data_IF_388634131816
#
_entry.id   IF_388634131816
#
_cell.length_a   1.000
_cell.length_b   1.000
_cell.length_c   1.000
_cell.angle_alpha   90.00
_cell.angle_beta   90.00
_cell.angle_gamma   90.00
#
_symmetry.space_group_name_H-M   'P 1'
#
loop_
_entity.id
_entity.type
_entity.pdbx_description
1 polymer ?
#
# COMPACT_ATOMS: atom_id res chain seq x y z
N UNK A 1 0.71 15.27 -23.60
CA UNK A 1 0.83 14.34 -23.27
C UNK A 1 0.01 14.70 -22.04
N UNK A 2 -1.45 14.92 -21.77
CA UNK A 2 -1.74 16.03 -20.13
C UNK A 2 -1.66 15.24 -18.75
N UNK A 3 -0.73 15.60 -18.28
CA UNK A 3 -0.67 14.75 -16.82
C UNK A 3 -2.01 15.32 -16.21
N UNK A 4 -3.29 14.09 -15.94
CA UNK A 4 -4.37 13.86 -14.82
C UNK A 4 -3.59 14.65 -13.85
N UNK A 5 -4.85 15.06 -12.98
CA UNK A 5 -4.01 15.63 -11.17
C UNK A 5 -5.34 15.16 -10.96
N UNK A 6 -4.77 14.13 -10.02
CA UNK A 6 -6.26 13.31 -9.12
C UNK A 6 -6.28 14.61 -7.66
N UNK A 7 -7.74 15.42 -7.62
CA UNK A 7 -7.93 16.27 -6.75
C UNK A 7 -8.85 15.43 -5.66
N UNK A 8 -8.00 15.62 -4.10
CA UNK A 8 -8.26 14.75 -2.99
C UNK A 8 -9.64 16.05 -2.28
N UNK A 9 -10.82 15.50 -2.06
CA UNK A 9 -12.14 16.21 -1.63
C UNK A 9 -12.20 15.70 -0.45
N UNK A 10 -11.33 15.95 0.27
CA UNK A 10 -11.86 15.62 1.75
C UNK A 10 -12.90 16.58 2.94
N UNK A 11 -14.57 16.05 2.60
CA UNK A 11 -15.59 16.45 3.80
C UNK A 11 -15.07 16.85 4.68
N UNK A 12 -14.92 17.73 5.91
CA UNK A 12 -15.14 17.85 6.82
C UNK A 12 -16.08 18.91 7.60
N UNK A 13 -17.07 18.02 8.16
CA UNK A 13 -18.08 18.53 9.01
C UNK A 13 -17.54 18.79 10.66
N UNK A 14 -17.29 19.33 11.09
CA UNK A 14 -17.25 19.46 12.78
C UNK A 14 -18.17 19.82 13.58
N UNK A 15 -18.96 19.54 14.66
CA UNK A 15 -19.89 20.37 15.32
C UNK A 15 -19.50 20.35 16.51
N UNK A 16 -19.02 21.26 16.60
CA UNK A 16 -18.45 21.49 17.88
C UNK A 16 -19.22 22.39 19.13
N UNK A 17 -20.29 21.93 20.16
CA UNK A 17 -21.03 22.15 21.01
C UNK A 17 -20.32 22.29 22.02
N UNK A 18 -19.80 24.21 22.33
CA UNK A 18 -18.65 24.47 23.43
C UNK A 18 -19.89 24.92 24.38
N UNK A 19 -20.26 23.96 25.61
CA UNK A 19 -20.65 24.72 27.21
C UNK A 19 -18.90 25.01 27.96
N UNK A 20 -19.47 26.31 28.49
CA UNK A 20 -18.43 26.45 29.69
C UNK A 20 -18.28 25.89 31.09
N UNK A 21 -17.12 25.43 31.59
CA UNK A 21 -16.93 25.18 32.63
C UNK A 21 -15.53 25.95 33.64
N UNK A 22 -16.28 26.69 34.36
CA UNK A 22 -15.55 27.53 35.00
C UNK A 22 -14.46 26.64 36.75
N UNK A 23 -13.27 26.69 36.81
CA UNK A 23 -12.80 25.88 38.33
C UNK A 23 -11.39 26.06 38.45
N UNK A 24 -11.58 27.41 39.13
CA UNK A 24 -10.20 28.21 39.63
C UNK A 24 -8.90 26.94 40.21
N UNK A 25 -7.68 27.77 39.83
CA UNK A 25 -6.25 27.53 40.42
C UNK A 25 -6.16 27.04 41.45
N UNK A 26 -4.97 26.51 41.79
CA UNK A 26 -4.16 26.33 42.97
C UNK A 26 -3.00 25.84 42.87
N UNK A 27 -2.11 27.23 43.50
CA UNK A 27 -0.70 27.33 43.32
C UNK A 27 -0.05 26.37 43.83
N UNK A 28 1.10 25.81 43.52
CA UNK A 28 2.07 24.95 44.03
C UNK A 28 3.42 25.01 43.49
N UNK A 29 4.77 26.02 44.25
CA UNK A 29 5.82 26.00 44.00
C UNK A 29 7.10 25.05 44.92
N UNK A 30 8.37 24.66 44.55
CA UNK A 30 8.82 24.88 43.43
C UNK A 30 9.96 23.39 43.20
N UNK A 31 10.67 23.32 42.16
CA UNK A 31 12.30 23.69 41.69
C UNK A 31 12.78 23.11 40.94
N UNK A 32 13.71 23.29 39.76
CA UNK A 32 13.99 23.23 38.75
C UNK A 32 14.90 21.89 38.08
N UNK A 33 14.90 21.22 37.07
CA UNK A 33 15.28 20.33 36.63
C UNK A 33 15.97 20.95 35.25
N UNK A 34 17.14 20.56 34.17
CA UNK A 34 17.73 21.46 33.04
C UNK A 34 16.77 21.37 32.11
N UNK A 35 16.90 22.06 31.39
CA UNK A 35 16.10 21.77 30.06
C UNK A 35 16.80 21.28 28.66
N UNK A 36 15.96 20.43 27.89
CA UNK A 36 16.49 19.44 27.05
C UNK A 36 15.49 20.56 25.94
N UNK A 37 15.27 21.53 24.94
CA UNK A 37 14.76 22.14 24.09
C UNK A 37 14.86 21.26 22.82
N UNK A 38 13.61 19.82 22.70
CA UNK A 38 13.43 19.18 21.25
C UNK A 38 12.86 20.16 20.77
N UNK A 39 13.01 20.75 20.36
CA UNK A 39 12.69 22.06 19.08
C UNK A 39 11.92 20.74 17.81
N UNK A 40 10.47 20.53 18.52
CA UNK A 40 9.33 19.92 17.31
C UNK A 40 9.57 20.98 16.04
N UNK A 41 10.07 20.44 15.08
CA UNK A 41 9.72 21.45 13.75
C UNK A 41 8.12 21.01 13.57
N UNK A 42 8.03 22.51 13.65
CA UNK A 42 6.58 23.36 13.71
C UNK A 42 6.11 23.10 11.73
N UNK A 43 7.37 23.17 11.32
CA UNK A 43 7.21 23.02 9.78
C UNK A 43 6.63 21.69 9.22
N UNK A 44 6.64 20.34 9.90
CA UNK A 44 6.32 19.13 9.47
C UNK A 44 4.69 18.92 9.55
N UNK A 45 4.36 19.93 11.06
CA UNK A 45 2.54 20.06 11.21
C UNK A 45 2.26 20.53 9.85
N UNK A 46 2.73 21.74 9.54
CA UNK A 46 2.06 22.71 8.81
C UNK A 46 1.68 22.20 7.14
N UNK A 47 2.62 21.15 7.25
CA UNK A 47 2.59 20.69 5.54
C UNK A 47 1.94 19.78 5.07
N UNK A 48 1.07 18.76 6.56
CA UNK A 48 0.54 18.18 7.12
C UNK A 48 -1.01 19.28 6.86
N UNK A 49 -1.23 20.56 7.29
CA UNK A 49 -2.31 21.20 7.50
C UNK A 49 -2.26 22.25 6.24
N UNK A 50 -0.95 22.35 5.38
CA UNK A 50 -2.00 23.15 4.37
C UNK A 50 -2.39 22.39 2.69
N UNK A 51 -3.19 21.14 3.18
CA UNK A 51 -3.66 20.44 2.37
C UNK A 51 -4.98 21.16 2.84
N UNK A 52 -5.95 21.66 3.24
CA UNK A 52 -6.88 22.51 4.06
C UNK A 52 -7.20 23.64 3.80
N UNK A 53 -8.09 23.67 2.31
CA UNK A 53 -8.56 24.95 1.96
C UNK A 53 -8.35 25.61 0.92
N UNK A 54 -8.88 25.39 -0.41
CA UNK A 54 -9.56 26.82 -0.76
C UNK A 54 -10.78 26.59 -1.77
N UNK A 55 -11.95 27.02 -1.08
CA UNK A 55 -13.18 26.64 -2.12
C UNK A 55 -13.74 27.93 -2.44
N UNK A 56 -14.09 28.28 -3.52
CA UNK A 56 -15.60 29.44 -3.99
C UNK A 56 -17.03 28.40 -4.15
N UNK A 57 -17.74 28.69 -3.91
CA UNK A 57 -19.26 28.15 -4.05
C UNK A 57 -20.17 27.87 -4.97
N UNK A 58 -20.78 26.61 -5.59
CA UNK A 58 -21.31 26.58 -6.58
C UNK A 58 -22.49 25.42 -5.68
N UNK A 59 -23.85 25.86 -6.64
CA UNK A 59 -25.25 24.75 -5.36
C UNK A 59 -25.00 23.33 -6.49
N UNK A 60 -26.11 22.82 -5.23
CA UNK A 60 -25.51 20.98 -5.67
C UNK A 60 -26.50 20.83 -6.79
N UNK A 61 -25.56 19.96 -7.30
CA UNK A 61 -26.79 18.64 -8.38
C UNK A 61 -26.07 17.35 -8.80
N UNK A 62 -26.75 16.31 -8.45
CA UNK A 62 -26.29 14.82 -8.97
C UNK A 62 -25.74 14.08 -7.93
N UNK A 63 -25.70 13.12 -7.57
CA UNK A 63 -24.85 11.95 -6.63
C UNK A 63 -24.53 11.16 -8.26
N UNK A 64 -23.07 10.64 -8.30
CA UNK A 64 -22.84 9.60 -8.80
C UNK A 64 -21.06 10.20 -9.08
N UNK A 65 -19.98 9.28 -9.16
CA UNK A 65 -19.81 7.39 -8.62
C UNK A 65 -18.73 8.01 -8.16
N UNK A 66 -17.61 6.97 -7.75
CA UNK A 66 -16.22 6.54 -7.05
C UNK A 66 -15.36 6.47 -8.40
N UNK A 67 -14.17 7.34 -7.53
CA UNK A 67 -12.98 7.23 -8.77
C UNK A 67 -11.73 6.29 -7.84
N UNK A 68 -11.94 4.95 -7.85
CA UNK A 68 -10.92 4.31 -7.33
C UNK A 68 -9.61 4.08 -8.59
N UNK A 69 -8.87 4.68 -8.42
CA UNK A 69 -8.10 4.93 -9.85
C UNK A 69 -6.72 4.53 -9.17
N UNK A 70 -6.47 3.77 -8.27
CA UNK A 70 -5.29 2.62 -7.89
C UNK A 70 -5.22 1.07 -9.13
N UNK A 71 -6.34 0.95 -9.50
CA UNK A 71 -6.52 0.14 -11.20
C UNK A 71 -5.79 0.94 -12.42
N UNK A 72 -4.75 1.50 -12.11
CA UNK A 72 -4.07 2.28 -13.19
C UNK A 72 -3.44 1.21 -14.66
N UNK A 73 -4.29 1.71 -15.37
CA UNK A 73 -3.32 1.00 -16.77
C UNK A 73 -3.10 -0.56 -16.92
N UNK A 74 -3.04 -1.46 -16.20
CA UNK A 74 -3.12 -2.82 -15.96
C UNK A 74 -4.48 -3.79 -15.93
N UNK A 75 -5.52 -3.04 -15.62
CA UNK A 75 -6.65 -3.48 -15.23
C UNK A 75 -7.81 -4.12 -15.98
N UNK A 76 -7.57 -3.19 -16.96
CA UNK A 76 -8.59 -3.48 -18.00
C UNK A 76 -8.69 -5.38 -18.59
N UNK A 77 -9.10 -5.89 -17.90
CA UNK A 77 -9.68 -7.43 -18.64
C UNK A 77 -8.57 -8.24 -17.87
N UNK A 78 -7.93 -8.37 -16.92
CA UNK A 78 -7.74 -9.52 -16.12
C UNK A 78 -8.70 -10.49 -15.62
N UNK A 79 -8.20 -12.06 -15.96
CA UNK A 79 -9.40 -12.93 -15.56
C UNK A 79 -9.45 -12.64 -14.02
N UNK A 80 -10.80 -13.01 -13.57
CA UNK A 80 -11.33 -13.06 -12.04
C UNK A 80 -10.26 -14.02 -11.09
N UNK A 81 -9.85 -14.87 -11.54
CA UNK A 81 -8.75 -15.11 -10.59
C UNK A 81 -7.42 -14.68 -10.11
N UNK A 82 -7.38 -14.20 -11.24
CA UNK A 82 -5.69 -13.72 -11.41
C UNK A 82 -5.87 -12.11 -10.41
N UNK A 83 -6.89 -11.49 -11.27
CA UNK A 83 -7.60 -9.52 -10.78
C UNK A 83 -8.06 -10.14 -8.98
N UNK A 84 -8.38 -10.94 -8.55
CA UNK A 84 -8.24 -11.25 -6.90
C UNK A 84 -7.15 -11.53 -6.08
N UNK A 85 -6.69 -12.43 -7.25
CA UNK A 85 -5.14 -12.86 -5.98
C UNK A 85 -3.94 -11.65 -6.69
N UNK A 86 -3.99 -10.98 -7.22
CA UNK A 86 -3.24 -9.72 -7.19
C UNK A 86 -3.71 -8.80 -6.48
N UNK A 87 -5.06 -8.10 -6.09
CA UNK A 87 -5.55 -7.51 -5.31
C UNK A 87 -5.50 -8.01 -3.72
N UNK A 88 -5.43 -9.47 -3.47
CA UNK A 88 -5.29 -9.73 -2.34
C UNK A 88 -3.76 -9.36 -1.42
N UNK A 89 -2.87 -9.61 -2.97
CA UNK A 89 -1.03 -9.63 -2.52
C UNK A 89 -0.93 -8.27 -2.42
N UNK A 90 -1.37 -7.59 -3.04
CA UNK A 90 -1.07 -5.76 -2.96
C UNK A 90 -1.27 -5.12 -1.69
N UNK A 91 -2.85 -5.37 -1.38
CA UNK A 91 -3.05 -5.56 0.32
C UNK A 91 -1.82 -6.01 1.34
N UNK A 92 -1.48 -7.20 0.78
CA UNK A 92 -0.11 -7.49 1.77
C UNK A 92 0.58 -6.82 1.52
N UNK A 93 0.85 -6.13 0.39
CA UNK A 93 2.14 -5.04 -0.01
C UNK A 93 1.95 -4.14 0.84
N UNK A 94 1.31 -3.32 1.14
CA UNK A 94 0.81 -1.91 1.95
C UNK A 94 1.06 -2.69 3.24
N UNK A 95 0.55 -3.47 3.64
CA UNK A 95 0.11 -4.11 5.31
C UNK A 95 1.99 -4.42 5.68
N UNK A 96 2.62 -4.91 4.42
CA UNK A 96 3.54 -5.40 4.83
C UNK A 96 4.90 -3.86 5.29
N UNK A 97 4.83 -2.90 4.81
CA UNK A 97 5.21 -1.33 4.57
C UNK A 97 5.08 -0.60 6.46
N UNK A 98 2.86 -0.62 6.14
CA UNK A 98 2.30 -0.36 7.38
C UNK A 98 3.30 -0.87 8.35
N UNK A 99 3.60 -2.13 8.62
CA UNK A 99 3.83 -2.77 9.98
C UNK A 99 5.32 -2.19 10.18
N UNK A 100 5.80 -2.21 9.19
CA UNK A 100 7.51 -1.76 9.67
C UNK A 100 7.35 -0.21 9.65
N UNK A 101 6.80 0.15 9.64
CA UNK A 101 6.32 2.08 9.86
C UNK A 101 5.98 2.07 11.02
N UNK A 102 4.80 1.10 11.61
CA UNK A 102 4.22 0.87 12.90
C UNK A 102 5.68 0.20 13.72
N UNK A 103 6.53 -0.49 13.20
CA UNK A 103 7.59 -1.01 14.18
C UNK A 103 8.81 0.36 14.55
N UNK A 104 9.04 1.19 13.30
CA UNK A 104 9.33 2.45 13.73
C UNK A 104 8.48 3.10 14.54
N UNK A 105 7.77 3.35 15.20
CA UNK A 105 6.56 4.38 15.81
C UNK A 105 6.16 5.29 14.88
N UNK A 106 6.41 5.26 13.75
CA UNK A 106 5.63 6.24 12.40
C UNK A 106 4.26 5.80 12.04
N UNK A 107 3.63 5.61 13.31
CA UNK A 107 2.19 5.43 12.95
C UNK A 107 1.20 6.23 12.34
N UNK A 108 1.75 7.46 11.85
CA UNK A 108 1.11 8.82 10.64
C UNK A 108 1.75 8.27 9.50
N UNK A 109 3.11 8.12 9.18
CA UNK A 109 3.31 7.57 8.10
C UNK A 109 3.26 6.01 7.71
N UNK A 110 2.61 5.17 8.27
CA UNK A 110 2.38 4.03 8.13
C UNK A 110 0.56 3.76 7.63
N UNK A 111 -0.22 5.36 8.42
CA UNK A 111 -1.46 5.21 7.78
C UNK A 111 -2.04 4.78 6.45
N UNK A 112 -1.77 5.52 5.24
CA UNK A 112 -1.84 5.65 4.33
C UNK A 112 -1.51 4.22 3.47
N UNK A 113 -1.11 3.68 4.23
CA UNK A 113 -0.85 1.68 3.92
C UNK A 113 -1.70 0.76 4.53
N UNK A 114 -2.62 1.39 5.49
CA UNK A 114 -4.17 1.01 5.48
C UNK A 114 -5.35 1.14 5.09
N UNK A 115 -5.36 2.70 4.14
CA UNK A 115 -6.48 3.41 3.39
C UNK A 115 -6.71 2.90 2.06
N UNK A 116 -5.39 2.72 1.86
CA UNK A 116 -5.21 2.59 -0.11
C UNK A 116 -5.74 0.92 -0.07
N UNK A 117 -5.53 -0.19 1.24
CA UNK A 117 -6.91 -1.23 1.03
C UNK A 117 -7.93 -1.09 1.42
N UNK A 118 -8.17 -0.35 2.25
CA UNK A 118 -9.47 0.25 2.60
C UNK A 118 -10.35 0.88 1.16
N UNK A 119 -9.93 1.67 1.09
CA UNK A 119 -10.62 2.57 0.14
C UNK A 119 -10.92 2.91 -1.16
N UNK A 120 -9.32 1.66 -2.02
CA UNK A 120 -9.21 2.17 -3.36
C UNK A 120 -9.27 0.78 -3.68
N UNK A 121 -8.39 0.06 -3.35
CA UNK A 121 -8.13 -1.89 -3.71
C UNK A 121 -9.56 -2.41 -3.14
N UNK A 122 -10.05 -2.68 -2.17
CA UNK A 122 -11.09 -2.94 -1.94
C UNK A 122 -12.59 -3.34 -2.69
N UNK A 123 -12.55 -2.25 -3.06
CA UNK A 123 -13.77 -1.67 -3.65
C UNK A 123 -13.88 -2.64 -5.08
N UNK A 124 -13.17 -2.95 -5.58
CA UNK A 124 -12.65 -3.45 -7.42
C UNK A 124 -12.80 -5.42 -7.11
N UNK A 125 -12.60 -5.45 -5.54
CA UNK A 125 -12.50 -7.52 -5.54
C UNK A 125 -13.58 -7.43 -5.21
N UNK A 126 -14.85 -6.55 -4.91
CA UNK A 126 -16.28 -7.20 -4.48
C UNK A 126 -17.38 -8.36 -5.30
N UNK A 127 -17.16 -8.34 -6.54
CA UNK A 127 -17.56 -9.47 -7.63
C UNK A 127 -16.69 -10.67 -7.64
N UNK A 128 -15.26 -10.51 -7.85
CA UNK A 128 -14.79 -11.62 -7.36
C UNK A 128 -15.17 -12.42 -5.99
N UNK A 129 -14.69 -11.91 -5.13
CA UNK A 129 -14.85 -12.21 -3.80
C UNK A 129 -16.45 -13.09 -3.79
N UNK A 130 -17.49 -12.61 -4.25
CA UNK A 130 -18.65 -13.72 -4.60
C UNK A 130 -18.37 -14.59 -5.43
N UNK A 131 -17.55 -14.54 -6.81
CA UNK A 131 -17.56 -15.09 -7.60
C UNK A 131 -16.29 -16.71 -7.14
N UNK A 132 -15.60 -16.61 -6.19
CA UNK A 132 -14.56 -17.50 -5.44
C UNK A 132 -15.37 -18.16 -4.12
N UNK A 133 -16.13 -17.50 -3.46
CA UNK A 133 -17.30 -17.75 -2.33
C UNK A 133 -16.41 -17.26 -1.27
N UNK A 134 -15.75 -16.01 -1.44
CA UNK A 134 -15.01 -15.96 -0.15
C UNK A 134 -15.43 -15.03 0.73
N UNK A 135 -15.68 -15.08 2.01
CA UNK A 135 -16.04 -13.93 3.08
C UNK A 135 -15.81 -13.11 2.45
N UNK A 136 -16.77 -11.85 2.41
CA UNK A 136 -16.21 -10.08 2.49
C UNK A 136 -14.97 -10.15 3.71
N UNK A 137 -14.49 -8.82 3.67
CA UNK A 137 -13.57 -8.23 4.26
C UNK A 137 -13.43 -6.87 4.45
N UNK A 138 -14.39 -6.25 3.98
CA UNK A 138 -13.70 -4.64 4.10
C UNK A 138 -14.04 -4.22 5.74
N UNK A 139 -14.77 -4.50 6.52
CA UNK A 139 -15.09 -4.66 7.89
C UNK A 139 -13.49 -4.67 8.60
N UNK A 140 -13.06 -5.66 8.74
CA UNK A 140 -11.36 -6.12 8.90
C UNK A 140 -10.52 -5.46 8.58
N UNK A 141 -10.25 -4.47 7.19
CA UNK A 141 -9.85 -3.57 6.50
C UNK A 141 -9.75 -2.21 7.30
N UNK A 142 -11.24 -1.55 7.19
CA UNK A 142 -11.84 -0.69 8.58
C UNK A 142 -11.36 -0.55 9.90
N UNK A 143 -11.82 -2.05 10.55
CA UNK A 143 -11.41 -2.31 11.96
C UNK A 143 -10.03 -2.21 12.10
N UNK A 144 -8.74 -2.68 10.93
CA UNK A 144 -7.48 -2.27 10.94
C UNK A 144 -6.79 -1.04 10.93
N UNK A 145 -7.81 -0.15 9.73
CA UNK A 145 -7.33 1.47 9.62
C UNK A 145 -7.51 2.15 11.09
N UNK A 146 -9.05 1.99 11.37
CA UNK A 146 -8.91 2.49 12.55
C UNK A 146 -8.10 2.34 14.00
N UNK A 147 -7.40 1.09 14.15
CA UNK A 147 -6.67 0.92 14.93
C UNK A 147 -5.59 1.55 14.70
N UNK A 148 -5.21 1.54 13.74
CA UNK A 148 -3.77 2.33 13.29
C UNK A 148 -3.92 4.31 13.69
N UNK A 149 -5.15 4.72 13.15
CA UNK A 149 -5.84 5.76 13.15
C UNK A 149 -5.66 6.23 15.04
N UNK A 150 -5.72 4.94 15.58
CA UNK A 150 -6.00 5.05 17.10
C UNK A 150 -4.12 4.96 18.07
N UNK A 151 -3.52 4.53 17.26
CA UNK A 151 -2.30 4.21 17.10
C UNK A 151 -2.17 3.22 18.91
N UNK A 152 -3.00 1.70 19.10
CA UNK A 152 -3.05 1.41 19.57
C UNK A 152 -2.60 -0.20 19.34
N UNK A 153 -1.50 -0.93 19.60
CA UNK A 153 -0.53 -1.47 19.08
C UNK A 153 -1.45 -3.39 19.58
N UNK A 154 -2.10 -2.98 20.31
CA UNK A 154 -2.73 -4.32 21.01
C UNK A 154 -4.05 -4.96 19.81
N UNK A 155 -5.00 -3.13 19.97
CA UNK A 155 -5.90 -3.48 19.00
C UNK A 155 -5.20 -3.93 17.69
N UNK A 156 -4.27 -3.65 17.25
CA UNK A 156 -3.67 -3.62 15.85
C UNK A 156 -3.53 -4.81 15.45
N UNK A 157 -2.19 -5.91 16.60
CA UNK A 157 -2.31 -7.22 16.61
C UNK A 157 -3.12 -7.97 16.15
N UNK A 158 -4.43 -7.71 17.03
CA UNK A 158 -5.63 -8.69 17.05
C UNK A 158 -6.22 -8.04 15.17
N UNK A 159 -6.69 -6.96 15.13
CA UNK A 159 -6.84 -6.48 13.85
C UNK A 159 -6.38 -7.45 12.48
N UNK A 160 -5.05 -7.07 12.69
CA UNK A 160 -3.95 -7.64 11.84
C UNK A 160 -4.22 -8.93 11.17
N UNK A 161 -3.85 -10.13 12.56
CA UNK A 161 -4.37 -11.67 12.44
C UNK A 161 -5.21 -11.48 11.92
N UNK A 162 -6.52 -10.83 12.45
CA UNK A 162 -7.59 -11.43 12.39
C UNK A 162 -8.13 -10.98 10.40
N UNK A 163 -7.47 -10.16 9.66
CA UNK A 163 -7.11 -9.81 8.24
C UNK A 163 -6.35 -10.72 7.74
N UNK A 164 -5.36 -11.02 8.20
CA UNK A 164 -4.33 -12.12 7.72
C UNK A 164 -5.09 -13.39 7.45
N UNK A 165 -6.01 -13.69 8.26
CA UNK A 165 -6.26 -14.93 8.58
C UNK A 165 -7.60 -15.25 7.22
N UNK A 166 -8.26 -13.84 7.02
CA UNK A 166 -9.35 -13.70 5.81
C UNK A 166 -8.23 -13.66 4.42
N UNK A 167 -7.46 -12.97 3.95
CA UNK A 167 -6.61 -13.05 2.86
C UNK A 167 -5.78 -14.48 2.68
N UNK A 168 -5.59 -15.27 3.73
CA UNK A 168 -4.73 -16.55 3.33
C UNK A 168 -6.37 -17.44 2.87
N UNK A 169 -7.61 -17.34 3.18
CA UNK A 169 -8.70 -17.88 3.34
C UNK A 169 -8.99 -17.72 2.08
N UNK A 170 -8.69 -16.61 1.10
CA UNK A 170 -9.11 -15.54 -0.14
C UNK A 170 -8.12 -16.38 -1.08
N UNK A 171 -6.96 -16.23 -0.63
CA UNK A 171 -5.68 -16.98 -1.39
C UNK A 171 -6.10 -18.27 -1.76
N UNK A 172 -6.36 -18.94 -0.56
CA UNK A 172 -6.44 -20.81 -0.86
C UNK A 172 -7.91 -21.22 -1.63
N UNK A 173 -9.13 -20.24 -1.50
CA UNK A 173 -10.22 -20.49 -2.64
C UNK A 173 -9.75 -20.25 -3.65
N UNK A 174 -9.09 -18.99 -4.35
CA UNK A 174 -8.66 -19.04 -5.96
C UNK A 174 -7.84 -20.29 -6.25
N UNK A 175 -6.64 -20.09 -5.34
CA UNK A 175 -5.42 -20.91 -5.69
C UNK A 175 -6.30 -22.77 -5.76
N UNK A 176 -7.12 -22.86 -5.28
CA UNK A 176 -7.44 -24.42 -5.26
C UNK A 176 -8.36 -24.69 -6.72
N UNK A 177 -8.85 -23.57 -7.85
CA UNK A 177 -9.43 -23.72 -8.69
C UNK A 177 -8.35 -23.95 -9.75
N UNK A 178 -6.92 -23.20 -9.65
CA UNK A 178 -5.61 -23.72 -10.82
C UNK A 178 -4.91 -24.34 -11.03
N UNK A 179 -4.91 -25.08 -11.91
CA UNK A 179 -4.32 -26.29 -12.65
C UNK A 179 -2.83 -26.24 -12.61
N UNK A 180 -2.19 -24.85 -13.20
CA UNK A 180 -0.79 -24.86 -12.89
C UNK A 180 -0.49 -23.76 -12.41
N UNK A 181 -0.99 -23.95 -10.53
CA UNK A 181 -0.36 -22.92 -9.32
C UNK A 181 0.85 -22.51 -9.65
N UNK A 182 2.19 -22.83 -10.00
CA UNK A 182 3.07 -22.17 -9.92
C UNK A 182 3.24 -21.04 -10.90
N UNK A 183 3.16 -21.56 -12.16
CA UNK A 183 3.04 -20.51 -13.25
C UNK A 183 1.68 -19.01 -12.68
N UNK A 184 0.43 -19.28 -12.29
CA UNK A 184 -0.28 -18.54 -11.53
C UNK A 184 0.14 -18.12 -10.54
N UNK A 185 1.02 -18.54 -9.89
CA UNK A 185 1.85 -17.48 -8.50
C UNK A 185 2.58 -16.51 -9.22
N UNK A 186 3.64 -16.93 -10.31
CA UNK A 186 4.51 -16.27 -10.94
C UNK A 186 4.36 -15.37 -12.02
N UNK A 187 2.72 -15.35 -12.55
CA UNK A 187 2.27 -14.04 -13.18
C UNK A 187 1.32 -13.46 -12.61
N UNK A 188 0.52 -13.55 -10.96
CA UNK A 188 0.43 -12.60 -10.17
C UNK A 188 1.72 -12.07 -9.64
N UNK A 189 2.64 -12.38 -9.35
CA UNK A 189 3.49 -11.58 -9.10
C UNK A 189 3.99 -11.24 -9.84
N UNK A 190 3.86 -10.97 -11.06
CA UNK A 190 4.34 -10.04 -12.37
C UNK A 190 3.17 -9.07 -12.44
N UNK A 191 1.68 -9.26 -11.99
CA UNK A 191 0.95 -8.58 -11.95
C UNK A 191 1.26 -6.91 -11.20
N UNK A 192 1.43 -7.76 -9.67
CA UNK A 192 2.24 -7.21 -8.44
C UNK A 192 2.90 -6.22 -8.97
N UNK A 193 4.51 -6.52 -9.62
CA UNK A 193 5.38 -5.72 -9.87
C UNK A 193 4.67 -4.79 -11.21
N UNK A 194 4.15 -4.79 -11.80
CA UNK A 194 3.81 -4.14 -12.66
C UNK A 194 2.89 -2.64 -12.06
N UNK A 195 2.30 -3.21 -11.16
CA UNK A 195 1.63 -1.95 -9.87
C UNK A 195 2.82 -0.94 -9.35
N UNK A 196 3.85 -1.90 -9.16
CA UNK A 196 4.82 -1.79 -8.65
C UNK A 196 5.88 -0.46 -9.22
N UNK A 197 5.90 -0.67 -10.71
CA UNK A 197 6.45 0.31 -11.89
C UNK A 197 5.69 1.43 -11.71
N UNK A 198 4.43 1.80 -11.64
CA UNK A 198 3.60 2.43 -11.78
C UNK A 198 3.61 3.76 -10.29
N UNK A 199 3.50 3.11 -8.99
CA UNK A 199 3.51 3.78 -7.95
C UNK A 199 5.28 3.95 -8.26
N UNK A 200 6.14 3.47 -8.54
CA UNK A 200 7.37 3.96 -8.39
C UNK A 200 8.10 5.25 -9.14
N UNK A 201 6.63 5.26 -10.58
CA UNK A 201 6.94 6.04 -11.36
C UNK A 201 6.18 7.51 -10.85
N UNK A 202 5.17 7.19 -10.31
CA UNK A 202 4.41 8.18 -9.35
C UNK A 202 5.37 8.80 -8.16
N UNK A 203 6.20 8.14 -7.51
CA UNK A 203 7.45 8.97 -6.51
C UNK A 203 8.07 9.47 -6.92
N UNK A 204 8.64 9.89 -8.46
CA UNK A 204 9.31 10.42 -8.82
C UNK A 204 9.46 11.63 -9.80
N UNK A 205 9.77 12.69 -9.06
CA UNK A 205 9.68 14.25 -9.30
C UNK A 205 11.34 14.55 -9.70
N UNK A 206 11.46 14.81 -10.95
CA UNK A 206 12.86 15.73 -11.67
C UNK A 206 13.92 14.67 -10.87
N UNK A 207 13.80 13.55 -10.78
CA UNK A 207 14.91 13.12 -10.58
C UNK A 207 15.28 13.05 -9.18
N UNK A 208 14.28 12.84 -7.96
CA UNK A 208 14.00 13.22 -6.96
C UNK A 208 12.90 12.17 -6.29
N UNK A 209 12.96 11.56 -4.99
CA UNK A 209 11.78 10.69 -4.48
C UNK A 209 10.78 11.88 -3.84
N UNK A 210 9.82 12.34 -4.73
CA UNK A 210 9.00 13.83 -4.79
C UNK A 210 7.79 13.08 -3.82
N UNK A 211 7.22 12.12 -3.77
CA UNK A 211 6.16 11.15 -3.30
C UNK A 211 6.51 9.90 -2.43
N UNK A 212 6.77 10.15 -1.04
CA UNK A 212 7.11 9.48 -0.26
C UNK A 212 6.23 7.99 0.04
N UNK A 213 4.76 8.00 0.03
CA UNK A 213 3.92 6.85 0.16
C UNK A 213 4.15 5.96 -1.28
N UNK A 214 4.15 6.55 -2.31
CA UNK A 214 3.97 5.65 -3.71
C UNK A 214 5.38 4.71 -3.80
N UNK A 215 6.84 5.45 -3.09
CA UNK A 215 8.12 5.14 -2.70
C UNK A 215 7.71 3.61 -2.59
N UNK A 216 6.81 4.31 -0.99
CA UNK A 216 6.96 2.93 0.10
C UNK A 216 5.86 2.03 -0.48
N UNK A 217 4.79 2.33 -1.33
CA UNK A 217 3.68 0.91 -1.80
C UNK A 217 4.69 0.26 -3.08
N UNK A 218 5.42 0.49 -3.90
CA UNK A 218 6.14 0.03 -4.87
C UNK A 218 7.13 -0.81 -4.39
N UNK A 219 7.97 -0.51 -2.65
CA UNK A 219 8.24 -1.45 -2.18
C UNK A 219 7.70 -2.48 -1.71
N UNK A 220 6.59 -2.38 -1.21
CA UNK A 220 5.78 -3.22 -0.48
C UNK A 220 5.03 -4.28 -1.31
N UNK A 221 4.70 -4.02 -2.71
CA UNK A 221 4.93 -4.65 -4.13
C UNK A 221 6.06 -5.38 -4.41
N UNK A 222 7.10 -4.84 -4.37
CA UNK A 222 8.70 -5.68 -4.76
C UNK A 222 8.44 -6.61 -3.71
N UNK A 223 8.51 -6.42 -1.90
CA UNK A 223 9.27 -7.32 -1.49
C UNK A 223 7.59 -8.53 -1.45
N UNK A 224 6.99 -7.98 -1.55
CA UNK A 224 5.70 -8.97 -1.52
C UNK A 224 5.66 -10.20 -3.10
N UNK A 225 6.41 -9.68 -4.04
CA UNK A 225 6.43 -10.68 -5.37
C UNK A 225 7.42 -11.19 -4.86
N UNK A 226 9.13 -11.09 -3.94
CA UNK A 226 9.62 -11.89 -3.91
C UNK A 226 9.10 -12.94 -2.57
N UNK A 227 8.22 -12.41 -1.93
CA UNK A 227 7.96 -13.54 -1.02
C UNK A 227 6.87 -15.16 -2.53
N UNK A 228 5.96 -14.38 -2.99
CA UNK A 228 5.26 -15.41 -3.93
C UNK A 228 6.21 -15.95 -4.61
N UNK A 229 6.99 -15.61 -5.52
CA UNK A 229 7.80 -16.40 -6.32
C UNK A 229 8.80 -17.46 -5.42
N UNK A 230 9.36 -16.81 -4.02
CA UNK A 230 10.09 -17.58 -3.18
C UNK A 230 9.17 -19.01 -3.15
N UNK A 231 8.11 -18.94 -2.96
CA UNK A 231 6.86 -19.92 -2.75
C UNK A 231 7.00 -20.88 -3.08
N UNK A 232 7.17 -20.92 -4.86
CA UNK A 232 7.13 -21.48 -5.88
C UNK A 232 8.66 -21.91 -6.50
N UNK A 233 9.55 -20.86 -5.99
CA UNK A 233 10.79 -20.99 -6.39
C UNK A 233 11.80 -23.01 -6.50
N UNK A 234 11.28 -23.22 -5.25
CA UNK A 234 11.62 -24.81 -5.55
C UNK A 234 11.23 -25.74 -7.24
N UNK A 235 9.86 -25.38 -7.31
CA UNK A 235 9.46 -26.02 -8.38
C UNK A 235 9.85 -25.43 -9.65
N UNK A 236 10.18 -23.81 -9.59
CA UNK A 236 10.27 -23.18 -10.39
C UNK A 236 11.92 -24.06 -11.37
N UNK A 237 12.69 -23.97 -10.42
CA UNK A 237 14.11 -24.32 -10.38
C UNK A 237 14.36 -25.57 -10.75
N UNK A 238 13.25 -26.81 -10.60
CA UNK A 238 13.03 -28.21 -11.23
C UNK A 238 12.62 -28.28 -12.79
N UNK A 239 11.38 -27.25 -13.09
CA UNK A 239 11.12 -27.03 -14.39
C UNK A 239 12.08 -26.60 -15.14
N UNK A 240 12.53 -25.18 -14.74
CA UNK A 240 13.74 -24.71 -15.61
C UNK A 240 14.98 -23.38 -14.32
N UNK A 241 16.00 -24.03 -14.46
CA UNK A 241 16.71 -23.68 -13.35
C UNK A 241 17.44 -21.86 -13.86
N UNK A 242 17.90 -21.95 -15.16
CA UNK A 242 18.24 -21.04 -15.49
C UNK A 242 17.17 -19.52 -15.02
N UNK A 243 15.94 -19.95 -16.04
CA UNK A 243 15.02 -19.04 -15.94
C UNK A 243 14.40 -18.42 -14.48
N UNK A 244 14.71 -19.81 -13.34
CA UNK A 244 14.12 -19.57 -12.57
C UNK A 244 15.66 -18.24 -11.47
N UNK A 245 16.59 -18.98 -11.73
CA UNK A 245 17.26 -17.94 -11.54
C UNK A 245 17.62 -16.69 -12.04
N UNK A 246 17.03 -16.35 -13.32
CA UNK A 246 16.81 -14.94 -13.99
C UNK A 246 16.01 -14.40 -13.12
N UNK A 247 14.59 -15.26 -13.09
CA UNK A 247 13.91 -14.43 -12.05
C UNK A 247 13.89 -13.65 -10.93
N UNK A 248 14.81 -14.75 -9.90
CA UNK A 248 15.24 -14.24 -8.67
C UNK A 248 16.51 -13.08 -8.86
N UNK A 249 17.26 -13.07 -9.84
CA UNK A 249 17.95 -12.21 -9.98
C UNK A 249 17.06 -10.74 -10.19
N UNK A 250 16.29 -10.63 -11.13
CA UNK A 250 15.49 -10.04 -11.56
C UNK A 250 15.03 -8.97 -9.95
N UNK A 251 14.54 -9.97 -9.41
CA UNK A 251 13.89 -9.75 -7.86
C UNK A 251 14.80 -8.80 -7.06
N UNK A 252 15.82 -9.54 -6.90
CA UNK A 252 17.52 -8.47 -5.96
C UNK A 252 17.35 -7.73 -6.91
N UNK A 253 17.61 -7.48 -8.02
CA UNK A 253 17.56 -6.04 -8.49
C UNK A 253 16.85 -4.98 -8.16
N UNK A 254 15.28 -5.62 -8.15
CA UNK A 254 13.96 -4.28 -7.88
C UNK A 254 14.31 -4.25 -5.80
N UNK A 255 14.29 -5.48 -5.56
CA UNK A 255 15.01 -4.68 -4.29
C UNK A 255 15.71 -3.88 -3.74
N UNK A 256 17.03 -4.17 -4.65
CA UNK A 256 17.40 -3.50 -4.36
C UNK A 256 17.47 -1.73 -4.62
N UNK A 257 16.62 -1.48 -5.56
CA UNK A 257 16.06 0.10 -5.56
C UNK A 257 15.60 0.62 -4.43
N UNK A 258 15.03 -0.28 -3.14
CA UNK A 258 13.98 0.47 -1.59
C UNK A 258 15.28 -0.16 -0.64
N UNK A 259 16.36 0.59 0.06
CA UNK A 259 17.76 -0.02 0.68
C UNK A 259 16.82 0.55 2.09
N UNK A 260 15.61 0.93 2.53
CA UNK A 260 15.44 1.58 3.50
C UNK A 260 13.48 2.09 3.03
N UNK A 261 12.73 1.55 4.23
CA UNK A 261 10.81 2.04 3.77
C UNK A 261 10.90 3.69 4.01
N UNK A 262 12.44 3.85 4.47
CA UNK A 262 12.89 5.82 4.55
C UNK A 262 13.39 6.00 2.87
N UNK A 263 12.66 6.76 2.03
CA UNK A 263 13.35 6.74 0.95
C UNK A 263 14.72 7.30 0.78
N UNK A 264 15.86 7.81 -0.16
CA UNK A 264 16.85 8.31 -0.32
C UNK A 264 16.60 9.59 -1.09
N UNK A 265 17.29 10.63 -1.19
CA UNK A 265 16.88 11.62 -1.73
C UNK A 265 16.74 11.76 -3.07
N UNK A 266 18.09 11.38 -3.65
CA UNK A 266 17.95 10.39 -5.21
C UNK A 266 17.26 8.93 -5.37
N UNK A 267 16.36 9.09 -6.28
CA UNK A 267 16.18 7.41 -6.62
C UNK A 267 17.38 6.71 -7.17
N UNK A 268 17.66 5.30 -6.45
CA UNK A 268 18.90 4.30 -6.59
C UNK A 268 18.65 3.78 -7.90
N UNK A 269 17.62 4.24 -8.91
CA UNK A 269 17.23 3.86 -10.41
C UNK A 269 16.08 4.68 -11.04
N UNK A 270 16.13 4.74 -12.10
CA UNK A 270 15.20 5.62 -12.99
C UNK A 270 13.88 4.55 -12.91
N UNK A 271 12.66 5.11 -13.52
CA UNK A 271 11.70 4.62 -13.33
C UNK A 271 11.77 3.88 -14.89
N UNK A 272 11.92 4.04 -16.10
CA UNK A 272 12.25 3.19 -17.10
C UNK A 272 13.00 1.81 -16.81
N UNK A 273 13.89 2.32 -16.38
CA UNK A 273 15.46 1.14 -15.72
C UNK A 273 14.64 0.07 -14.46
N UNK A 274 13.58 0.57 -14.32
CA UNK A 274 13.06 -0.02 -13.02
C UNK A 274 11.69 -1.28 -14.03
N UNK A 275 11.06 0.01 -14.72
CA UNK A 275 10.33 -1.32 -15.86
C UNK A 275 11.06 -2.35 -16.38
N UNK A 276 12.27 -1.61 -17.31
CA UNK A 276 13.11 -2.69 -17.65
C UNK A 276 13.34 -3.94 -16.92
N UNK A 277 13.74 -4.22 -15.59
CA UNK A 277 14.29 -5.45 -15.03
C UNK A 277 12.66 -6.02 -14.55
N UNK A 278 11.45 -5.45 -14.71
CA UNK A 278 9.93 -6.27 -14.59
C UNK A 278 10.24 -6.89 -15.94
N UNK A 279 10.14 -6.00 -17.39
CA UNK A 279 10.39 -6.77 -18.24
C UNK A 279 11.04 -7.90 -19.20
N UNK A 280 12.35 -7.63 -17.85
CA UNK A 280 13.48 -9.25 -17.98
C UNK A 280 12.67 -10.31 -16.71
N UNK A 281 12.00 -9.78 -16.00
CA UNK A 281 11.38 -10.38 -15.36
C UNK A 281 10.13 -11.61 -15.94
N UNK A 282 9.06 -10.49 -16.82
CA UNK A 282 8.22 -11.33 -17.70
C UNK A 282 8.83 -12.02 -18.59
N UNK A 283 9.78 -11.94 -19.73
CA UNK A 283 10.19 -12.31 -20.29
C UNK A 283 10.76 -14.04 -19.64
N UNK A 284 11.29 -13.83 -18.27
CA UNK A 284 11.39 -15.34 -17.73
C UNK A 284 10.07 -16.23 -17.82
N UNK A 285 9.22 -15.65 -17.37
CA UNK A 285 7.81 -16.33 -17.29
C UNK A 285 7.58 -17.14 -17.98
N UNK A 286 7.46 -16.52 -19.68
CA UNK A 286 7.26 -17.35 -20.55
C UNK A 286 7.65 -19.17 -20.31
N UNK A 287 8.62 -19.14 -20.07
CA UNK A 287 9.52 -20.76 -19.70
C UNK A 287 8.51 -21.58 -18.56
N UNK A 288 7.33 -20.87 -18.21
CA UNK A 288 6.92 -21.68 -17.39
C UNK A 288 5.42 -22.14 -17.41
N UNK A 289 4.74 -21.60 -18.18
CA UNK A 289 3.55 -21.85 -19.02
C UNK A 289 3.18 -23.42 -19.40
#
# INVERSE_FOLDING_TARGET
MMKKRKIWAGLSTAVLVAAPIASQAADVTAYPQAAFETKADQNLLQLAQAHQGHGAPVKPAASMDGEGDEGGASGENLAPQLHLYRGIEMIRGHLLVGNELIEAGRWADALPHFLHPEEEIYAGLREDLKTFNVAPFQAALKSLSQTVKAKNKDAYTRARAALDERLAAAETAVRSKETNGMYFTLETALEVLQQAADEYGEAIEKNRIANVVEYQDARGFVFEADRLVGAVMRDASAKNPDAAKALKASLDELKAVFPAVTPPKQPVKDASDFLSTIAKFELQLGNFR
#
